data_IF_690116420907
#
_entry.id   IF_690116420907
#
_cell.length_a   1.000
_cell.length_b   1.000
_cell.length_c   1.000
_cell.angle_alpha   90.00
_cell.angle_beta   90.00
_cell.angle_gamma   90.00
#
_symmetry.space_group_name_H-M   'P 1'
#
loop_
_entity.id
_entity.type
_entity.pdbx_description
1 polymer ?
#
# COMPACT_ATOMS: atom_id res chain seq x y z
N UNK A 1 -21.29 2.38 -33.87
CA UNK A 1 -20.42 3.33 -33.26
C UNK A 1 -19.92 2.39 -32.10
N UNK A 2 -18.45 1.75 -32.57
CA UNK A 2 -17.66 1.34 -31.40
C UNK A 2 -16.80 2.18 -31.09
N UNK A 3 -17.37 2.97 -29.62
CA UNK A 3 -15.85 4.21 -28.99
C UNK A 3 -14.84 3.31 -28.78
N UNK A 4 -13.43 3.95 -29.11
CA UNK A 4 -12.46 3.53 -29.06
C UNK A 4 -11.81 3.81 -27.65
N UNK A 5 -11.99 2.25 -27.17
CA UNK A 5 -11.45 1.90 -25.51
C UNK A 5 -9.59 2.30 -26.35
N UNK A 6 -9.26 3.23 -26.01
CA UNK A 6 -8.06 3.79 -26.09
C UNK A 6 -7.25 3.04 -25.01
N UNK A 7 -6.60 1.93 -25.92
CA UNK A 7 -5.48 0.63 -24.97
C UNK A 7 -4.18 1.19 -24.47
N UNK A 8 -4.24 1.24 -23.27
CA UNK A 8 -3.08 2.04 -22.53
C UNK A 8 -1.53 1.32 -23.17
N UNK A 9 -1.18 0.44 -24.13
CA UNK A 9 -0.02 0.06 -24.44
C UNK A 9 0.47 1.05 -25.14
N UNK A 10 -0.78 2.14 -25.81
CA UNK A 10 0.30 2.90 -26.93
C UNK A 10 1.01 3.91 -26.22
N UNK A 11 0.47 4.56 -24.88
CA UNK A 11 1.11 5.63 -24.47
C UNK A 11 2.13 4.64 -23.53
N UNK A 12 2.73 3.68 -22.91
CA UNK A 12 3.68 3.12 -22.92
C UNK A 12 4.91 3.05 -23.61
N UNK A 13 4.56 3.19 -25.06
CA UNK A 13 5.65 3.02 -26.19
C UNK A 13 6.73 4.29 -25.86
N UNK A 14 8.14 3.67 -26.13
CA UNK A 14 9.36 4.21 -25.55
C UNK A 14 9.49 5.37 -26.00
N UNK A 15 8.73 6.73 -25.76
CA UNK A 15 9.24 7.96 -25.78
C UNK A 15 10.04 8.16 -24.67
N UNK A 16 11.22 8.23 -24.63
CA UNK A 16 12.39 8.92 -23.81
C UNK A 16 11.67 9.74 -22.43
N UNK A 17 10.97 9.10 -21.64
CA UNK A 17 10.16 9.46 -20.50
C UNK A 17 11.79 10.78 -20.03
N UNK A 18 10.60 11.74 -19.80
CA UNK A 18 11.61 13.15 -19.25
C UNK A 18 12.44 12.39 -17.48
N UNK A 19 13.89 13.31 -17.51
CA UNK A 19 14.02 13.00 -16.50
C UNK A 19 13.61 13.16 -15.08
N UNK A 20 12.44 14.10 -15.07
CA UNK A 20 12.09 14.40 -14.20
C UNK A 20 11.30 13.26 -13.77
N UNK A 21 10.64 12.71 -14.49
CA UNK A 21 8.89 11.65 -14.88
C UNK A 21 9.94 10.17 -13.87
N UNK A 22 11.33 9.95 -14.73
CA UNK A 22 12.41 8.62 -14.16
C UNK A 22 12.55 9.07 -12.65
N UNK A 23 13.21 10.36 -12.23
CA UNK A 23 13.17 10.27 -11.01
C UNK A 23 12.20 10.51 -9.73
N UNK A 24 10.88 11.02 -10.48
CA UNK A 24 9.44 10.67 -9.72
C UNK A 24 9.26 8.98 -9.64
N UNK A 25 9.65 8.43 -10.46
CA UNK A 25 9.12 6.69 -10.29
C UNK A 25 10.27 6.09 -9.38
N UNK A 26 11.50 6.77 -9.91
CA UNK A 26 12.86 6.23 -8.61
C UNK A 26 12.28 6.20 -7.37
N UNK A 27 11.78 7.66 -7.09
CA UNK A 27 11.27 8.30 -5.38
C UNK A 27 10.35 7.05 -5.27
N UNK A 28 9.03 6.88 -5.71
CA UNK A 28 8.40 5.92 -5.38
C UNK A 28 8.26 4.92 -4.96
N UNK A 29 9.19 4.21 -5.98
CA UNK A 29 9.83 2.46 -5.89
C UNK A 29 10.48 2.46 -4.32
N UNK A 30 11.60 4.05 -4.38
CA UNK A 30 11.87 3.74 -2.64
C UNK A 30 11.54 3.94 -1.74
N UNK A 31 9.89 4.35 -2.05
CA UNK A 31 9.10 4.72 -0.82
C UNK A 31 8.25 3.42 -0.73
N UNK A 32 7.97 2.35 -2.09
CA UNK A 32 7.64 1.22 -1.52
C UNK A 32 8.20 0.73 -0.60
N UNK A 33 9.30 -0.07 -0.75
CA UNK A 33 10.47 -0.24 -0.80
C UNK A 33 10.86 -0.11 1.16
N UNK A 34 10.36 1.45 1.68
CA UNK A 34 10.54 1.72 2.67
C UNK A 34 9.09 1.57 3.64
N UNK A 35 8.09 1.83 3.06
CA UNK A 35 6.93 1.42 3.73
C UNK A 35 6.63 -0.31 3.50
N UNK A 36 7.31 -1.16 2.96
CA UNK A 36 7.06 -2.20 3.31
C UNK A 36 7.73 -2.78 4.13
N UNK A 37 9.25 -2.50 4.51
CA UNK A 37 9.95 -2.24 5.82
C UNK A 37 9.42 -2.11 7.08
N UNK A 38 8.72 -0.51 7.09
CA UNK A 38 7.98 -0.37 8.15
C UNK A 38 7.16 -1.08 8.42
N UNK A 39 5.89 -1.53 7.37
CA UNK A 39 5.01 -2.44 7.85
C UNK A 39 5.60 -3.62 9.00
N UNK A 40 5.95 -4.34 7.78
CA UNK A 40 6.88 -5.58 8.67
C UNK A 40 7.62 -5.54 9.94
N UNK A 41 8.38 -3.99 10.58
CA UNK A 41 8.76 -3.97 11.54
C UNK A 41 7.92 -3.28 12.68
N UNK A 42 6.85 -2.76 12.55
CA UNK A 42 5.59 -2.73 13.07
C UNK A 42 4.66 -3.64 13.52
N UNK A 43 4.75 -4.81 12.56
CA UNK A 43 3.88 -5.62 12.62
C UNK A 43 4.68 -6.65 14.05
N UNK A 44 5.77 -6.97 13.33
CA UNK A 44 7.20 -7.63 14.14
C UNK A 44 7.09 -7.23 15.79
N UNK A 45 7.08 -5.67 16.05
CA UNK A 45 7.22 -4.60 17.16
C UNK A 45 5.86 -5.05 18.03
N UNK A 46 4.93 -4.81 17.53
CA UNK A 46 3.62 -5.31 18.12
C UNK A 46 3.23 -6.43 18.54
N UNK A 47 3.29 -7.61 17.78
CA UNK A 47 3.13 -8.92 18.33
C UNK A 47 4.04 -9.15 19.05
N UNK A 48 5.45 -9.45 18.68
CA UNK A 48 6.67 -9.98 19.16
C UNK A 48 7.63 -9.01 19.99
N UNK A 49 7.59 -7.78 20.19
CA UNK A 49 8.12 -7.03 20.90
C UNK A 49 9.41 -6.57 20.25
N UNK A 50 9.77 -7.15 19.11
CA UNK A 50 11.24 -7.21 18.42
C UNK A 50 11.53 -5.35 18.20
N UNK A 51 12.39 -5.13 18.77
CA UNK A 51 13.11 -3.68 18.31
C UNK A 51 13.51 -3.45 16.72
N UNK A 52 13.39 -2.30 16.11
CA UNK A 52 13.41 -1.76 14.83
C UNK A 52 14.76 -1.07 15.51
N UNK A 53 16.06 -1.54 13.94
CA UNK A 53 17.00 -0.64 14.07
C UNK A 53 17.40 0.75 13.62
N UNK A 54 16.29 0.51 12.98
CA UNK A 54 15.71 2.13 12.58
C UNK A 54 14.76 3.27 13.53
N UNK A 55 14.65 4.43 13.43
CA UNK A 55 14.35 5.01 13.73
C UNK A 55 12.76 5.55 12.39
N UNK A 56 11.36 4.68 13.15
CA UNK A 56 10.05 4.28 12.44
C UNK A 56 9.50 5.77 12.70
N UNK A 57 9.70 6.83 13.12
CA UNK A 57 9.10 8.20 12.70
C UNK A 57 9.98 8.80 11.82
N UNK A 58 11.21 8.77 11.60
CA UNK A 58 12.05 9.35 11.53
C UNK A 58 11.72 8.77 9.32
N UNK A 59 11.55 7.76 9.28
CA UNK A 59 10.96 6.81 8.19
C UNK A 59 9.60 7.63 7.34
N UNK A 60 8.72 7.61 8.70
CA UNK A 60 7.17 8.61 8.29
C UNK A 60 7.76 9.65 8.02
N UNK A 61 8.46 10.25 8.44
CA UNK A 61 8.51 11.97 7.96
C UNK A 61 9.76 11.80 6.87
N UNK A 62 10.49 10.68 6.34
CA UNK A 62 10.34 10.44 5.27
C UNK A 62 9.54 10.34 3.67
N UNK A 63 8.84 9.70 4.33
CA UNK A 63 7.65 8.89 3.28
C UNK A 63 7.03 10.48 2.80
N UNK A 64 6.33 10.98 3.85
CA UNK A 64 5.82 12.37 3.51
C UNK A 64 6.97 13.29 2.57
N UNK A 65 8.12 13.28 2.77
CA UNK A 65 9.48 14.21 2.04
C UNK A 65 9.28 14.12 0.61
N UNK A 66 8.98 12.45 0.61
CA UNK A 66 9.37 11.79 -0.55
C UNK A 66 7.64 12.10 -1.48
N UNK A 67 6.87 11.84 -0.91
CA UNK A 67 5.53 12.67 -1.49
C UNK A 67 5.83 13.84 -2.19
N UNK A 68 6.40 14.94 -1.32
CA UNK A 68 6.24 16.01 -1.65
C UNK A 68 7.60 16.46 -3.13
N UNK A 69 8.53 15.65 -3.06
CA UNK A 69 9.40 15.49 -4.04
C UNK A 69 8.42 15.10 -5.34
N UNK A 70 7.92 13.71 -5.35
CA UNK A 70 7.16 13.02 -6.49
C UNK A 70 6.29 14.24 -7.31
N UNK A 71 5.49 14.92 -6.08
CA UNK A 71 4.41 16.00 -6.51
C UNK A 71 5.24 17.23 -7.21
N UNK A 72 6.43 17.49 -6.50
CA UNK A 72 6.89 18.84 -7.59
C UNK A 72 7.63 18.67 -9.10
N UNK A 73 8.57 17.34 -9.04
CA UNK A 73 8.85 16.40 -10.07
C UNK A 73 8.17 16.62 -11.05
N UNK A 74 6.47 16.49 -10.34
CA UNK A 74 5.38 16.12 -11.62
C UNK A 74 5.27 17.68 -11.89
N UNK A 75 4.87 18.35 -11.12
CA UNK A 75 4.71 19.65 -11.17
C UNK A 75 5.48 20.40 -12.50
N UNK A 76 6.71 20.29 -12.44
CA UNK A 76 8.08 21.34 -12.71
C UNK A 76 7.45 20.25 -14.29
N UNK A 77 7.90 19.35 -14.42
CA UNK A 77 7.44 18.83 -15.75
C UNK A 77 6.53 19.06 -16.44
N UNK A 78 5.45 19.04 -16.03
CA UNK A 78 4.00 19.50 -17.13
C UNK A 78 3.82 21.04 -16.86
N UNK A 79 4.63 21.77 -16.19
CA UNK A 79 4.88 23.44 -16.90
C UNK A 79 6.00 23.37 -17.53
N UNK A 80 7.11 22.53 -17.96
CA UNK A 80 8.23 22.82 -19.13
C UNK A 80 7.66 21.92 -20.15
N UNK A 81 6.77 21.11 -20.22
CA UNK A 81 6.42 20.08 -21.38
C UNK A 81 5.19 19.72 -20.94
N UNK A 82 3.98 19.96 -21.15
CA UNK A 82 2.77 19.13 -20.34
C UNK A 82 2.22 17.95 -21.64
N UNK A 83 2.30 18.39 -22.80
CA UNK A 83 2.19 17.36 -23.82
C UNK A 83 2.83 16.10 -23.55
N UNK A 84 3.91 16.19 -23.19
CA UNK A 84 5.03 14.77 -22.53
C UNK A 84 4.53 14.14 -21.54
N UNK A 85 4.75 12.81 -21.42
CA UNK A 85 4.33 12.39 -20.75
C UNK A 85 3.05 12.55 -19.61
N UNK A 86 2.17 13.19 -19.98
CA UNK A 86 0.59 13.69 -19.42
C UNK A 86 -0.06 12.70 -18.56
N UNK A 87 -0.20 11.24 -18.83
CA UNK A 87 -0.55 10.12 -18.56
C UNK A 87 0.19 9.25 -17.08
N UNK A 88 1.38 9.34 -17.29
CA UNK A 88 2.24 8.90 -16.14
C UNK A 88 2.48 10.11 -14.94
N UNK A 89 2.25 11.45 -15.03
CA UNK A 89 2.46 12.36 -14.63
C UNK A 89 1.04 12.10 -13.24
N UNK A 90 -0.23 11.99 -14.21
CA UNK A 90 -1.89 11.73 -13.21
C UNK A 90 -1.37 11.22 -12.65
N UNK A 91 -1.02 9.74 -12.68
CA UNK A 91 -0.79 8.85 -12.47
C UNK A 91 0.12 8.22 -11.12
N UNK A 92 1.17 9.26 -11.04
CA UNK A 92 2.16 9.30 -9.93
C UNK A 92 1.41 10.34 -8.88
N UNK A 93 0.49 11.20 -9.63
CA UNK A 93 -0.09 12.01 -8.65
C UNK A 93 -1.34 10.93 -8.00
N UNK A 94 -1.92 11.05 -8.73
CA UNK A 94 -2.97 9.54 -8.13
C UNK A 94 -2.46 8.68 -7.36
N UNK A 95 -1.12 8.47 -7.03
CA UNK A 95 -0.83 6.61 -6.75
C UNK A 95 0.31 7.38 -5.30
N UNK A 96 0.53 8.59 -5.02
CA UNK A 96 1.22 8.68 -3.61
C UNK A 96 0.77 8.65 -2.69
N UNK A 97 -0.39 9.45 -3.02
CA UNK A 97 -0.77 9.06 -1.56
C UNK A 97 -1.50 7.36 -1.09
N UNK A 98 -1.73 6.96 -2.25
CA UNK A 98 -1.54 5.41 -1.60
C UNK A 98 -0.37 5.04 -0.90
N UNK A 99 1.03 5.18 -1.05
CA UNK A 99 2.17 4.86 -0.66
C UNK A 99 2.38 5.64 0.62
N UNK A 100 1.75 6.89 0.64
CA UNK A 100 2.16 7.41 1.95
C UNK A 100 1.01 7.00 3.46
N UNK A 101 -0.44 6.82 2.84
CA UNK A 101 -1.20 6.09 3.70
C UNK A 101 -0.60 4.70 4.23
N UNK A 102 -0.19 4.07 3.49
CA UNK A 102 0.52 3.03 3.75
C UNK A 102 1.74 3.17 5.06
N UNK A 103 2.36 3.71 4.98
CA UNK A 103 3.53 4.58 5.88
C UNK A 103 2.76 4.85 7.18
N UNK A 104 1.61 5.28 6.84
CA UNK A 104 0.57 5.93 7.95
C UNK A 104 0.20 4.64 8.77
N UNK A 105 -0.54 3.91 7.94
CA UNK A 105 -1.37 2.61 8.85
C UNK A 105 0.10 1.52 9.15
N UNK A 106 1.23 1.53 8.76
CA UNK A 106 2.16 1.29 8.98
C UNK A 106 3.16 1.68 10.70
N UNK A 107 3.11 2.87 10.74
CA UNK A 107 3.09 3.88 12.21
C UNK A 107 2.07 3.64 13.04
N UNK A 108 1.20 3.64 12.73
CA UNK A 108 -0.24 3.14 14.05
C UNK A 108 -0.05 2.06 14.32
N UNK A 109 0.02 0.94 13.22
CA UNK A 109 0.48 -0.63 14.16
C UNK A 109 1.62 -0.61 14.73
N UNK A 110 2.65 0.26 15.27
CA UNK A 110 3.77 0.24 15.49
C UNK A 110 3.26 0.82 17.31
N UNK A 111 2.31 1.84 17.07
CA UNK A 111 1.87 2.62 17.71
C UNK A 111 1.14 1.97 18.90
N UNK A 112 0.36 0.89 18.40
CA UNK A 112 -0.70 -0.24 19.40
C UNK A 112 0.16 -0.73 20.25
N UNK A 113 1.76 -0.78 20.25
CA UNK A 113 2.30 -1.64 20.99
C UNK A 113 2.44 -1.08 22.70
N UNK A 114 2.14 0.25 22.62
CA UNK A 114 1.88 1.23 23.95
C UNK A 114 1.10 1.21 24.38
N UNK A 115 -0.21 0.34 23.98
CA UNK A 115 -1.48 -0.17 24.66
C UNK A 115 -1.65 -1.60 25.31
N UNK A 116 -0.23 -2.64 25.07
CA UNK A 116 -0.35 -3.64 25.48
C UNK A 116 1.16 -4.54 25.52
N UNK A 117 1.63 -5.12 27.21
CA UNK A 117 2.45 -5.66 27.50
C UNK A 117 2.35 -7.33 26.69
N UNK A 118 1.62 -7.70 26.34
CA UNK A 118 1.58 -9.27 25.98
C UNK A 118 -0.12 -9.64 25.50
N UNK A 119 -0.09 -10.42 24.71
CA UNK A 119 -1.52 -11.30 24.40
C UNK A 119 -1.50 -12.47 25.44
N UNK A 120 -2.62 -12.88 25.69
CA UNK A 120 -3.02 -13.93 26.12
C UNK A 120 -3.87 -14.27 24.96
N UNK A 121 -4.67 -14.22 24.12
CA UNK A 121 -5.35 -14.99 23.26
C UNK A 121 -4.57 -15.41 22.00
N UNK A 122 -3.87 -16.69 21.99
CA UNK A 122 -3.45 -17.10 20.69
C UNK A 122 -4.16 -17.20 19.73
N UNK A 123 -5.81 -18.08 20.17
CA UNK A 123 -6.40 -18.05 18.56
C UNK A 123 -6.54 -17.21 17.68
N UNK A 124 -6.73 -16.01 17.92
CA UNK A 124 -6.98 -15.01 16.90
C UNK A 124 -5.58 -14.73 16.24
N UNK A 125 -4.51 -14.50 16.96
CA UNK A 125 -2.90 -14.80 16.40
C UNK A 125 -2.37 -15.12 15.66
N UNK A 126 -2.62 -16.20 15.22
CA UNK A 126 -2.77 -17.23 13.80
C UNK A 126 -3.93 -16.65 13.16
N UNK A 127 -4.30 -16.27 13.19
CA UNK A 127 -5.14 -15.76 11.86
C UNK A 127 -4.92 -14.15 11.16
N UNK A 128 -4.15 -13.78 12.44
CA UNK A 128 -3.68 -12.24 12.42
C UNK A 128 -2.16 -12.69 11.04
N UNK A 129 -1.42 -13.32 11.90
CA UNK A 129 -0.27 -13.93 11.24
C UNK A 129 -0.47 -14.16 10.02
N UNK A 130 -1.54 -14.64 9.48
CA UNK A 130 -1.68 -15.13 8.04
C UNK A 130 -2.40 -14.26 7.39
N UNK A 131 -2.98 -13.46 7.77
CA UNK A 131 -3.72 -12.41 6.83
C UNK A 131 -2.17 -11.01 6.31
N UNK A 132 -1.44 -11.38 7.71
CA UNK A 132 0.00 -10.93 7.57
C UNK A 132 0.76 -11.02 6.54
N UNK A 133 0.91 -12.44 6.45
CA UNK A 133 1.72 -13.38 5.47
C UNK A 133 1.13 -13.00 4.25
N UNK A 134 -0.18 -13.71 3.71
CA UNK A 134 -0.40 -12.93 2.84
C UNK A 134 -0.21 -11.43 2.15
N UNK A 135 -0.29 -10.23 2.85
CA UNK A 135 0.21 -8.96 2.65
C UNK A 135 1.75 -8.75 1.86
N UNK A 136 2.31 -9.21 2.78
CA UNK A 136 3.76 -9.33 3.05
C UNK A 136 4.13 -9.07 1.33
N UNK A 137 4.38 -10.41 0.68
CA UNK A 137 4.36 -10.71 -1.15
C UNK A 137 4.23 -9.45 -1.97
N UNK A 138 2.80 -8.98 -1.42
CA UNK A 138 1.96 -7.92 -2.30
C UNK A 138 2.92 -6.63 -2.22
N UNK A 139 3.60 -5.91 -1.79
CA UNK A 139 4.43 -5.32 -1.33
C UNK A 139 5.58 -5.10 -2.34
N UNK A 140 6.02 -6.18 -2.83
CA UNK A 140 7.03 -6.98 -4.12
C UNK A 140 6.47 -7.17 -5.25
N UNK A 141 4.76 -7.82 -5.43
CA UNK A 141 3.97 -7.67 -6.40
C UNK A 141 3.82 -6.30 -7.23
N UNK A 142 3.41 -5.48 -6.26
CA UNK A 142 2.92 -4.03 -6.44
C UNK A 142 3.83 -3.22 -7.04
N UNK A 143 4.99 -3.36 -6.13
CA UNK A 143 6.48 -2.58 -6.95
C UNK A 143 6.90 -3.01 -7.97
N UNK A 144 7.00 -4.41 -8.35
CA UNK A 144 6.95 -4.72 -9.43
C UNK A 144 5.97 -4.36 -10.69
N UNK A 145 4.79 -4.16 -10.35
CA UNK A 145 3.60 -4.19 -10.79
C UNK A 145 3.80 -2.60 -11.59
N UNK A 146 3.93 -2.10 -10.92
CA UNK A 146 4.07 -0.23 -11.06
C UNK A 146 5.35 0.00 -11.72
N UNK A 147 6.80 -0.38 -11.39
CA UNK A 147 8.00 -0.31 -12.28
C UNK A 147 7.98 -1.09 -13.80
N UNK A 148 7.50 -2.36 -13.80
CA UNK A 148 7.80 -2.88 -14.74
C UNK A 148 6.63 -2.87 -16.09
N UNK A 149 5.27 -1.76 -15.27
CA UNK A 149 3.91 -1.97 -16.51
C UNK A 149 3.33 -3.24 -16.37
N UNK A 150 3.98 -4.64 -15.12
CA UNK A 150 3.23 -5.41 -15.42
C UNK A 150 1.57 -6.02 -15.02
N UNK A 151 0.93 -5.86 -15.88
CA UNK A 151 -0.47 -5.57 -16.13
C UNK A 151 -1.03 -7.09 -15.23
N UNK A 152 -0.26 -7.82 -15.36
CA UNK A 152 -0.71 -9.49 -15.00
C UNK A 152 -0.67 -9.53 -13.02
N UNK A 153 0.31 -9.01 -12.83
CA UNK A 153 1.02 -9.09 -11.10
C UNK A 153 0.04 -7.60 -11.12
N UNK A 154 -0.28 -6.47 -11.45
CA UNK A 154 -1.57 -5.35 -11.02
C UNK A 154 -2.64 -6.62 -10.43
N UNK A 155 -3.12 -7.39 -12.17
CA UNK A 155 -4.41 -7.57 -11.44
C UNK A 155 -4.39 -8.74 -10.34
N UNK A 156 -3.16 -9.87 -10.35
CA UNK A 156 -3.26 -10.70 -9.45
C UNK A 156 -3.23 -9.94 -7.75
N UNK A 157 -2.06 -8.60 -7.68
CA UNK A 157 -2.29 -7.69 -6.55
C UNK A 157 -4.08 -7.52 -6.18
N UNK A 158 -4.99 -7.10 -7.27
CA UNK A 158 -6.46 -6.66 -6.67
C UNK A 158 -7.15 -7.88 -6.35
N UNK A 159 -6.81 -9.03 -6.74
CA UNK A 159 -7.50 -10.53 -6.25
C UNK A 159 -7.23 -11.08 -5.06
N UNK A 160 -6.03 -10.72 -4.74
CA UNK A 160 -5.35 -11.67 -3.34
C UNK A 160 -6.07 -10.03 -2.45
N UNK A 161 -5.70 -8.76 -2.83
CA UNK A 161 -6.87 -8.11 -1.49
C UNK A 161 -8.56 -8.41 -1.43
N UNK A 162 -9.14 -8.73 -2.36
CA UNK A 162 -10.59 -9.07 -2.51
C UNK A 162 -10.35 -10.55 -1.69
N UNK A 163 -9.23 -10.99 -1.72
CA UNK A 163 -9.29 -12.86 -0.49
C UNK A 163 -8.60 -12.16 1.17
N UNK A 164 -8.21 -11.28 1.12
CA UNK A 164 -7.71 -10.42 2.64
C UNK A 164 -8.91 -9.97 2.70
N UNK A 165 -9.53 -9.18 2.58
CA UNK A 165 -10.62 -8.47 2.68
C UNK A 165 -11.69 -9.33 3.30
N UNK A 166 -12.13 -10.40 2.63
CA UNK A 166 -12.82 -11.35 3.27
C UNK A 166 -12.48 -12.05 4.60
N UNK A 167 -10.85 -12.36 4.34
CA UNK A 167 -10.18 -12.91 5.51
C UNK A 167 -10.51 -12.01 6.99
N UNK A 168 -10.54 -10.98 6.75
CA UNK A 168 -10.26 -9.78 7.82
C UNK A 168 -11.87 -9.71 8.06
N UNK A 169 -12.84 -9.80 7.46
CA UNK A 169 -13.89 -9.61 7.75
C UNK A 169 -14.31 -10.74 8.77
N UNK A 170 -13.95 -11.93 8.56
CA UNK A 170 -14.06 -13.18 9.05
C UNK A 170 -13.74 -13.13 10.39
N UNK A 171 -12.68 -12.27 10.75
CA UNK A 171 -11.34 -12.35 11.71
C UNK A 171 -11.93 -10.90 12.34
N UNK A 172 -12.43 -10.51 12.02
CA UNK A 172 -13.62 -9.66 12.47
C UNK A 172 -14.24 -9.59 13.44
N UNK A 173 -15.70 -10.93 13.15
CA UNK A 173 -16.78 -11.55 13.33
C UNK A 173 -15.93 -12.31 14.85
N UNK A 174 -15.40 -13.20 14.75
CA UNK A 174 -14.58 -13.82 15.29
C UNK A 174 -13.89 -13.38 16.54
N UNK A 175 -13.36 -11.99 16.49
CA UNK A 175 -13.15 -11.69 17.80
C UNK A 175 -14.15 -11.09 18.19
N UNK A 176 -15.40 -9.96 17.92
CA UNK A 176 -16.67 -9.19 18.31
C UNK A 176 -17.27 -10.75 19.04
N UNK A 177 -17.21 -11.91 18.95
CA UNK A 177 -18.26 -12.89 19.17
C UNK A 177 -17.25 -13.75 20.32
N UNK A 178 -16.12 -13.22 20.13
CA UNK A 178 -15.54 -14.29 21.57
C UNK A 178 -15.79 -13.34 22.62
N UNK A 179 -16.03 -14.21 24.16
CA UNK A 179 -17.06 -13.80 24.79
C UNK A 179 -15.39 -13.74 25.95
N UNK A 180 -14.71 -14.63 25.62
CA UNK A 180 -13.28 -14.81 26.50
C UNK A 180 -12.25 -13.74 26.17
N UNK A 181 -12.03 -13.12 25.04
CA UNK A 181 -11.10 -12.34 24.77
C UNK A 181 -11.07 -10.88 25.72
N UNK A 182 -9.92 -10.07 26.14
CA UNK A 182 -10.03 -8.91 26.99
C UNK A 182 -10.42 -7.55 25.84
N UNK A 183 -11.38 -7.35 26.98
CA UNK A 183 -11.32 -5.50 26.08
C UNK A 183 -10.70 -5.03 25.24
N UNK A 184 -9.38 -4.79 25.62
CA UNK A 184 -7.92 -3.88 24.93
C UNK A 184 -7.37 -4.90 24.43
N UNK A 185 -7.42 -6.08 23.96
CA UNK A 185 -7.15 -7.32 23.04
C UNK A 185 -7.76 -6.96 21.88
N UNK A 186 -9.37 -7.15 22.38
CA UNK A 186 -10.21 -6.74 21.01
C UNK A 186 -9.95 -5.56 20.42
N UNK A 187 -10.31 -4.69 20.69
CA UNK A 187 -9.31 -3.28 20.40
C UNK A 187 -8.37 -3.56 19.30
N UNK A 188 -7.17 -3.75 20.37
CA UNK A 188 -6.00 -3.41 19.58
C UNK A 188 -5.69 -4.90 17.91
N UNK A 189 -6.60 -5.92 18.16
CA UNK A 189 -6.39 -7.19 17.24
C UNK A 189 -7.67 -6.42 16.49
N UNK A 190 -8.71 -6.12 16.48
CA UNK A 190 -9.39 -5.06 15.40
C UNK A 190 -8.66 -3.94 14.57
N UNK A 191 -8.32 -3.27 15.36
CA UNK A 191 -7.74 -2.03 14.89
C UNK A 191 -6.61 -2.74 13.91
N UNK A 192 -5.80 -3.64 14.00
CA UNK A 192 -4.92 -4.28 13.32
C UNK A 192 -5.21 -4.99 12.65
N UNK A 193 -6.63 -5.54 12.26
CA UNK A 193 -7.15 -6.11 11.22
C UNK A 193 -7.57 -4.87 10.42
N UNK A 194 -8.27 -3.96 10.81
CA UNK A 194 -8.55 -2.72 10.22
C UNK A 194 -7.31 -1.99 9.27
N UNK A 195 -5.98 -1.95 9.98
CA UNK A 195 -5.00 -1.44 9.24
C UNK A 195 -4.83 -2.45 7.93
N UNK A 196 -4.26 -3.79 8.38
CA UNK A 196 -3.70 -4.19 7.64
C UNK A 196 -4.73 -4.62 6.03
N UNK A 197 -6.49 -4.51 6.35
CA UNK A 197 -7.30 -4.24 5.34
C UNK A 197 -6.58 -2.78 3.82
N UNK A 198 -6.80 -1.78 5.12
CA UNK A 198 -6.05 -0.49 4.27
C UNK A 198 -5.04 -0.61 4.18
N UNK A 199 -4.16 -1.14 4.23
CA UNK A 199 -2.44 -1.20 3.12
C UNK A 199 -2.86 -2.17 2.34
N UNK A 200 -3.37 -3.08 2.29
CA UNK A 200 -3.72 -4.46 1.05
C UNK A 200 -4.33 -3.36 0.39
N UNK A 201 -5.55 -2.79 0.78
CA UNK A 201 -6.50 -1.71 -0.25
C UNK A 201 -5.33 -0.69 -1.06
N UNK A 202 -4.95 0.08 -0.34
CA UNK A 202 -4.12 0.89 -1.00
C UNK A 202 -2.72 0.25 -2.12
N UNK A 203 -2.25 -1.46 -1.69
CA UNK A 203 -1.15 -1.69 -2.24
C UNK A 203 -2.18 -2.22 -4.07
N UNK A 204 -3.33 -2.42 -3.72
CA UNK A 204 -4.16 -2.73 -4.74
C UNK A 204 -4.82 -1.40 -5.43
N UNK A 205 -4.67 -0.15 -4.92
CA UNK A 205 -5.12 0.93 -5.59
C UNK A 205 -3.75 1.46 -6.75
N UNK A 206 -2.17 1.32 -6.13
CA UNK A 206 -1.16 1.19 -6.88
C UNK A 206 -1.24 0.12 -7.95
N UNK A 207 -1.72 -0.64 -7.65
CA UNK A 207 -1.41 -2.06 -8.89
C UNK A 207 -2.68 -1.69 -9.81
N UNK A 208 -3.85 -1.05 -9.49
CA UNK A 208 -5.02 -1.10 -10.19
C UNK A 208 -4.43 0.09 -11.54
N UNK A 209 -3.16 0.88 -11.07
CA UNK A 209 -2.85 1.90 -11.92
C UNK A 209 -2.10 1.63 -13.13
N UNK A 210 -2.00 -0.02 -13.21
CA UNK A 210 -1.39 -0.32 -14.41
C UNK A 210 -2.25 -0.98 -14.84
N UNK A 211 -3.55 -1.48 -14.26
CA UNK A 211 -4.22 -3.24 -14.89
C UNK A 211 -5.69 -2.75 -15.01
N UNK A 212 -6.13 -0.96 -15.04
CA UNK A 212 -7.37 -0.85 -15.26
C UNK A 212 -6.74 0.38 -15.97
N UNK A 213 -7.88 1.35 -16.89
CA UNK A 213 -7.94 2.22 -17.13
C UNK A 213 -7.99 3.54 -16.36
N UNK A 214 -7.23 4.84 -16.57
CA UNK A 214 -7.68 5.60 -15.77
C UNK A 214 -8.75 5.64 -15.15
N UNK A 215 -9.76 5.82 -15.25
CA UNK A 215 -11.07 6.16 -14.88
C UNK A 215 -11.90 5.28 -14.38
N UNK A 216 -10.91 4.27 -13.99
CA UNK A 216 -11.33 2.94 -13.30
C UNK A 216 -10.30 2.59 -12.18
N UNK A 217 -9.11 3.36 -11.68
CA UNK A 217 -8.14 3.40 -10.75
C UNK A 217 -8.98 3.05 -9.95
N UNK A 218 -8.55 2.50 -8.58
CA UNK A 218 -9.38 2.25 -7.16
C UNK A 218 -10.79 1.80 -7.50
N UNK A 219 -11.52 1.14 -8.73
CA UNK A 219 -12.91 0.91 -8.65
C UNK A 219 -12.96 -0.70 -7.96
N UNK A 220 -12.06 -1.41 -7.47
CA UNK A 220 -12.02 -2.47 -6.60
C UNK A 220 -12.59 -2.47 -5.37
N UNK A 221 -12.97 -0.87 -4.71
CA UNK A 221 -13.59 -1.07 -3.61
C UNK A 221 -15.17 -0.63 -3.67
N UNK A 222 -15.58 -0.77 -4.92
CA UNK A 222 -16.72 -0.69 -4.88
C UNK A 222 -17.47 -2.07 -5.07
#
# INVERSE_FOLDING_TARGET
MKQGVIMFKEFYYPHKKSVLIKDAITEVVKMLEKVERMFSASFDYLFFGKEYSRDLFKEDVDINAGERIVRRLVFEHLTINPKQDLIPSLLLISIIGDVERIGDYAKHLWELRDYISEFKCEKNLDTIMHIKDEIIPLFGMTKDAFYKSDEEKGKKVMEKHREIKKNVDNSMKSIFLDKEILPVEAAILSNTLIYLRRISAHLSNIASSVANPFDKIRADDE
#
